data_IF_391215436564
#
_entry.id   IF_391215436564
#
_cell.length_a   1.000
_cell.length_b   1.000
_cell.length_c   1.000
_cell.angle_alpha   90.00
_cell.angle_beta   90.00
_cell.angle_gamma   90.00
#
_symmetry.space_group_name_H-M   'P 1'
#
loop_
_entity.id
_entity.type
_entity.pdbx_description
1 polymer ?
#
# COMPACT_ATOMS: atom_id res chain seq x y z
N UNK A 1 -1.66 -18.32 12.54
CA UNK A 1 -2.52 -17.31 13.03
C UNK A 1 -2.47 -16.52 11.66
N UNK A 2 -3.45 -15.74 11.75
CA UNK A 2 -3.70 -15.24 10.51
C UNK A 2 -2.82 -13.83 10.30
N UNK A 3 -2.51 -13.50 9.41
CA UNK A 3 -1.40 -12.28 9.36
C UNK A 3 -2.41 -11.12 8.84
N UNK A 4 -1.76 -10.04 10.07
CA UNK A 4 -2.41 -8.50 9.86
C UNK A 4 -1.83 -7.70 8.80
N UNK A 5 -3.15 -7.35 8.06
CA UNK A 5 -2.99 -6.07 7.49
C UNK A 5 -3.92 -4.60 7.94
N UNK A 6 -2.78 -3.78 7.98
CA UNK A 6 -3.16 -2.38 8.23
C UNK A 6 -3.25 -1.56 6.97
N UNK A 7 -4.66 -1.07 6.52
CA UNK A 7 -4.64 0.03 5.53
C UNK A 7 -4.85 1.28 5.46
N UNK A 8 -4.04 2.21 5.34
CA UNK A 8 -4.39 3.94 5.18
C UNK A 8 -5.04 4.11 4.24
N UNK A 9 -5.94 5.10 3.91
CA UNK A 9 -6.94 5.37 2.83
C UNK A 9 -6.70 6.75 3.03
N UNK A 10 -5.68 7.18 1.50
CA UNK A 10 -5.96 8.94 1.71
C UNK A 10 -6.74 8.76 0.14
N UNK A 11 -7.33 9.63 0.43
CA UNK A 11 -8.64 9.56 -1.01
C UNK A 11 -10.03 9.86 -1.34
N UNK A 12 -10.44 9.34 -2.29
CA UNK A 12 -11.91 9.89 -2.85
C UNK A 12 -13.00 8.05 -2.58
N UNK A 13 -13.88 7.90 -2.48
CA UNK A 13 -14.92 6.83 -2.22
C UNK A 13 -14.16 5.88 -3.78
N UNK A 14 -13.39 5.97 -4.48
CA UNK A 14 -12.56 4.77 -5.49
C UNK A 14 -11.60 4.30 -4.45
N UNK A 15 -10.55 4.98 -3.95
CA UNK A 15 -9.77 4.51 -3.09
C UNK A 15 -9.97 3.80 -1.88
N UNK A 16 -11.25 4.54 -1.20
CA UNK A 16 -12.26 3.08 0.02
C UNK A 16 -12.07 1.77 -1.22
N UNK A 17 -12.93 1.88 -2.21
CA UNK A 17 -13.75 0.90 -3.03
C UNK A 17 -12.16 -0.26 -3.76
N UNK A 18 -11.18 0.69 -3.67
CA UNK A 18 -9.89 -0.08 -4.44
C UNK A 18 -9.13 -1.07 -2.98
N UNK A 19 -9.38 -0.24 -1.52
CA UNK A 19 -9.07 -1.08 -0.50
C UNK A 19 -9.66 -2.47 -0.17
N UNK A 20 -11.07 -1.89 0.09
CA UNK A 20 -12.12 -2.98 0.25
C UNK A 20 -11.81 -4.30 -0.85
N UNK A 21 -11.35 -3.80 -2.26
CA UNK A 21 -10.94 -5.17 -3.20
C UNK A 21 -9.43 -5.54 -2.95
N UNK A 22 -8.65 -4.62 -2.58
CA UNK A 22 -7.40 -5.21 -2.25
C UNK A 22 -7.39 -6.25 -0.62
N UNK A 23 -8.17 -5.71 0.49
CA UNK A 23 -8.28 -6.58 1.41
C UNK A 23 -9.09 -7.71 0.93
N UNK A 24 -10.18 -8.37 -0.18
CA UNK A 24 -10.58 -9.26 -0.13
C UNK A 24 -9.76 -10.00 -1.23
N UNK A 25 -9.05 -9.89 -1.97
CA UNK A 25 -7.68 -10.58 -1.98
C UNK A 25 -6.69 -11.08 -1.33
N UNK A 26 -6.21 -10.08 -0.13
CA UNK A 26 -4.92 -10.07 0.37
C UNK A 26 -6.15 -11.60 1.66
N UNK A 27 -7.37 -11.23 1.57
CA UNK A 27 -8.00 -12.45 2.71
C UNK A 27 -7.80 -13.86 2.10
N UNK A 28 -8.25 -13.55 0.84
CA UNK A 28 -8.70 -14.99 -0.03
C UNK A 28 -7.45 -15.29 -0.27
N UNK A 29 -6.52 -15.03 -1.01
CA UNK A 29 -5.42 -15.66 -1.58
C UNK A 29 -4.31 -15.94 -0.32
N UNK A 30 -3.99 -15.53 0.50
CA UNK A 30 -2.81 -15.17 1.51
C UNK A 30 -3.38 -14.98 2.98
N UNK A 31 -4.33 -15.18 3.02
CA UNK A 31 -5.14 -15.36 4.74
C UNK A 31 -4.85 -13.99 5.27
N UNK A 32 -4.69 -12.91 5.12
CA UNK A 32 -4.81 -11.66 5.72
C UNK A 32 -5.74 -11.25 6.50
N UNK A 33 -6.33 -10.66 7.37
CA UNK A 33 -6.85 -10.00 8.28
C UNK A 33 -6.80 -8.79 8.90
N UNK A 34 -7.90 -7.94 8.42
CA UNK A 34 -7.81 -6.49 9.19
C UNK A 34 -7.59 -6.37 10.47
N UNK A 35 -6.45 -4.98 10.87
CA UNK A 35 -6.26 -4.63 12.08
C UNK A 35 -6.58 -3.49 12.18
N UNK A 36 -6.54 -2.80 13.25
CA UNK A 36 -6.82 -1.37 13.17
C UNK A 36 -4.94 -0.66 13.50
N UNK A 37 -4.61 -1.52 14.47
CA UNK A 37 -2.86 -1.39 15.22
C UNK A 37 -2.20 -1.34 13.67
N UNK A 38 -1.52 -0.36 13.42
CA UNK A 38 -0.24 -0.90 12.35
C UNK A 38 1.02 -1.45 12.78
N UNK A 39 0.70 -1.62 14.69
CA UNK A 39 2.12 -1.65 14.82
C UNK A 39 2.05 -3.89 15.20
N UNK A 40 0.95 -3.46 15.26
CA UNK A 40 0.36 -5.90 14.97
C UNK A 40 1.00 -6.19 13.70
N UNK A 41 0.73 -5.27 12.32
CA UNK A 41 0.46 -5.70 11.28
C UNK A 41 1.84 -6.15 10.35
N UNK A 42 1.57 -7.16 9.57
CA UNK A 42 2.64 -7.52 8.88
C UNK A 42 2.70 -7.47 7.59
N UNK A 43 1.31 -6.47 7.22
CA UNK A 43 1.80 -5.96 6.06
C UNK A 43 0.97 -4.65 6.61
N UNK A 44 1.33 -3.30 5.78
CA UNK A 44 1.19 -1.70 5.84
C UNK A 44 0.95 -1.25 4.96
N UNK A 45 -0.23 -0.97 4.18
CA UNK A 45 -1.02 -0.10 2.68
C UNK A 45 -1.09 1.01 3.06
N UNK A 46 -0.62 1.63 2.21
CA UNK A 46 -0.98 3.38 1.55
C UNK A 46 -1.48 3.43 0.40
N UNK A 47 -2.84 3.85 0.40
CA UNK A 47 -4.07 3.68 -1.13
C UNK A 47 -4.33 5.24 -0.90
N UNK A 48 -3.64 6.12 -2.00
CA UNK A 48 -3.78 7.42 -1.92
C UNK A 48 -3.93 7.80 -3.03
N UNK A 49 -4.91 8.80 -3.32
CA UNK A 49 -5.46 9.97 -4.68
C UNK A 49 -4.12 11.07 -5.10
N UNK A 50 -4.54 11.12 -6.20
CA UNK A 50 -3.51 12.69 -6.36
C UNK A 50 -4.62 13.97 -6.70
N UNK A 51 -5.67 13.59 -6.98
CA UNK A 51 -6.71 15.03 -6.82
C UNK A 51 -6.64 15.93 -6.01
N UNK A 52 -6.22 16.16 -5.39
CA UNK A 52 -6.21 17.45 -4.42
C UNK A 52 -4.29 17.57 -4.06
N UNK A 53 -4.33 19.25 -3.40
CA UNK A 53 -3.23 19.62 -3.43
C UNK A 53 -2.60 19.32 -2.86
N UNK A 54 -2.37 18.04 -1.75
CA UNK A 54 -0.88 17.44 -1.11
C UNK A 54 -0.65 16.47 -0.82
N UNK A 55 -1.20 15.01 -1.59
CA UNK A 55 -0.89 14.13 -1.57
C UNK A 55 0.17 13.36 -1.56
N UNK A 56 1.30 14.10 -2.00
CA UNK A 56 3.05 13.63 -2.53
C UNK A 56 3.65 13.67 -0.94
N UNK A 57 3.11 14.93 0.08
CA UNK A 57 3.99 15.46 0.96
C UNK A 57 3.42 14.31 1.99
N UNK A 58 1.67 14.37 1.50
CA UNK A 58 1.16 13.30 3.31
C UNK A 58 1.89 11.66 3.04
N UNK A 59 2.02 11.24 1.83
CA UNK A 59 2.22 9.76 1.97
C UNK A 59 3.68 10.12 2.40
N UNK A 60 4.59 10.96 1.95
CA UNK A 60 6.03 10.27 2.17
C UNK A 60 6.01 10.50 4.21
N UNK A 61 5.56 11.68 4.71
CA UNK A 61 5.00 11.75 6.22
C UNK A 61 4.81 10.51 6.25
N UNK A 62 3.28 10.04 5.80
CA UNK A 62 3.19 8.65 6.85
C UNK A 62 3.87 7.86 6.46
N UNK A 63 4.29 7.42 5.50
CA UNK A 63 5.55 6.35 5.09
C UNK A 63 6.90 6.31 6.44
N UNK A 64 7.17 7.51 6.47
CA UNK A 64 8.02 7.46 7.83
C UNK A 64 7.25 7.58 9.40
N UNK A 65 6.42 7.55 9.68
CA UNK A 65 5.38 6.70 10.30
C UNK A 65 5.51 5.35 10.74
N UNK A 66 5.19 5.06 10.25
CA UNK A 66 4.90 3.87 9.09
C UNK A 66 6.35 2.78 9.24
N UNK A 67 6.96 3.04 9.22
CA UNK A 67 8.64 2.84 9.05
C UNK A 67 8.95 2.61 10.46
N UNK A 68 8.79 3.57 10.96
CA UNK A 68 9.03 3.88 12.62
C UNK A 68 8.58 2.77 13.57
N UNK A 69 6.70 2.65 12.79
CA UNK A 69 6.04 1.87 14.15
C UNK A 69 5.78 0.69 13.54
N UNK A 70 6.56 0.03 12.47
CA UNK A 70 5.89 -1.35 12.23
C UNK A 70 6.59 -2.18 12.85
N UNK A 71 6.47 -3.35 13.08
CA UNK A 71 7.36 -4.86 13.75
C UNK A 71 8.07 -5.11 12.58
N UNK A 72 9.42 -5.54 13.35
CA UNK A 72 10.21 -6.41 12.52
C UNK A 72 9.52 -7.32 11.84
N UNK A 73 10.03 -7.08 10.10
CA UNK A 73 9.69 -7.88 9.20
C UNK A 73 8.75 -7.87 8.43
N UNK A 74 7.45 -6.38 9.18
CA UNK A 74 5.98 -6.21 8.17
C UNK A 74 6.71 -5.47 6.86
N UNK A 75 5.96 -5.74 5.47
CA UNK A 75 6.13 -4.88 4.66
C UNK A 75 5.12 -3.63 4.56
N UNK A 76 5.96 -2.80 3.72
CA UNK A 76 4.77 -1.53 3.54
C UNK A 76 4.72 -1.11 2.19
N UNK A 77 3.77 -1.32 1.47
CA UNK A 77 3.41 -1.52 0.24
C UNK A 77 2.67 0.02 0.08
N UNK A 78 2.81 0.91 -1.23
CA UNK A 78 1.99 2.34 -1.48
C UNK A 78 1.08 2.02 -2.91
N UNK A 79 -0.16 2.12 -3.36
CA UNK A 79 -1.29 2.11 -3.83
C UNK A 79 -2.15 3.33 -4.39
N UNK A 80 -2.92 3.25 -5.61
CA UNK A 80 -3.49 4.11 -5.87
C UNK A 80 -3.09 5.28 -7.08
N UNK A 81 -3.81 6.19 -7.16
CA UNK A 81 -3.35 7.65 -8.66
C UNK A 81 -2.15 7.98 -8.19
N UNK A 82 -1.44 8.31 -7.02
CA UNK A 82 -0.64 8.60 -6.29
C UNK A 82 0.60 7.67 -6.88
N UNK A 83 0.57 6.37 -6.36
CA UNK A 83 1.23 5.49 -6.79
C UNK A 83 1.67 5.22 -8.46
N UNK A 84 0.64 5.42 -9.38
CA UNK A 84 0.60 5.09 -10.45
C UNK A 84 1.40 6.50 -11.27
N UNK A 85 1.20 7.79 -10.22
CA UNK A 85 1.91 8.73 -10.99
C UNK A 85 3.64 9.06 -10.68
N UNK A 86 4.19 8.63 -9.61
CA UNK A 86 5.09 8.49 -9.08
C UNK A 86 6.24 7.48 -9.12
N UNK A 87 5.99 6.26 -9.04
CA UNK A 87 6.02 4.92 -9.50
C UNK A 87 7.62 4.73 -8.58
N UNK A 88 8.64 4.54 -9.51
CA UNK A 88 9.68 4.29 -9.24
C UNK A 88 10.31 5.55 -8.02
N UNK A 89 9.88 6.07 -8.05
CA UNK A 89 10.04 7.44 -7.44
C UNK A 89 9.78 7.26 -6.05
N UNK A 90 8.77 6.57 -5.80
CA UNK A 90 8.57 6.27 -4.17
C UNK A 90 9.75 5.38 -3.70
N UNK A 91 10.18 4.50 -4.37
CA UNK A 91 11.24 3.54 -3.85
C UNK A 91 12.20 4.20 -3.60
N UNK A 92 12.75 5.04 -4.65
CA UNK A 92 13.80 6.28 -4.60
C UNK A 92 13.78 6.89 -3.20
N UNK A 93 13.05 7.70 -2.64
CA UNK A 93 12.53 8.60 -1.65
C UNK A 93 12.44 7.82 -0.71
N UNK A 94 11.54 6.77 -0.05
CA UNK A 94 11.66 6.10 0.78
C UNK A 94 11.86 4.15 0.34
N UNK A 95 13.66 4.11 0.59
CA UNK A 95 13.92 2.67 0.51
C UNK A 95 13.59 1.54 1.16
N UNK A 96 12.69 1.96 2.16
CA UNK A 96 12.13 0.60 3.12
C UNK A 96 10.83 0.47 2.34
N UNK A 97 10.25 0.93 1.47
CA UNK A 97 8.47 0.49 1.23
C UNK A 97 9.21 -0.82 -0.18
N UNK A 98 8.36 -1.92 0.34
CA UNK A 98 8.52 -3.24 -0.64
C UNK A 98 7.57 -3.12 -1.53
N UNK A 99 6.91 -2.59 -2.18
CA UNK A 99 6.69 -2.53 -3.14
C UNK A 99 5.27 -1.01 -3.39
N UNK A 100 5.50 -0.81 -4.87
CA UNK A 100 4.40 0.22 -5.50
C UNK A 100 3.16 -0.52 -6.48
N UNK A 101 1.89 0.16 -6.24
CA UNK A 101 0.73 -0.74 -6.87
C UNK A 101 -0.06 0.50 -8.00
N UNK A 102 -0.10 0.40 -8.80
CA UNK A 102 -1.17 1.62 -10.08
C UNK A 102 -2.47 1.17 -8.97
N UNK A 103 -3.63 2.51 -9.18
CA UNK A 103 -4.79 2.10 -9.05
C UNK A 103 -5.60 0.56 -9.80
N UNK A 104 -5.13 0.70 -11.53
CA UNK A 104 -5.13 -0.27 -11.91
C UNK A 104 -5.16 -1.18 -11.99
N UNK A 105 -4.27 -1.78 -10.68
CA UNK A 105 -3.37 -3.29 -10.31
C UNK A 105 -4.04 -3.44 -9.49
N UNK A 106 -4.80 -2.72 -8.61
CA UNK A 106 -5.18 -3.51 -7.16
C UNK A 106 -5.78 -5.09 -7.19
N UNK A 107 -6.26 -5.37 -8.36
CA UNK A 107 -6.19 -7.24 -8.41
C UNK A 107 -5.16 -7.81 -8.23
N UNK A 108 -3.61 -7.61 -8.51
CA UNK A 108 -2.69 -7.87 -8.75
C UNK A 108 -2.03 -8.16 -7.32
N UNK A 109 -2.42 -7.34 -6.36
CA UNK A 109 -1.90 -7.01 -4.96
C UNK A 109 -1.74 -8.54 -4.42
N UNK A 110 -2.46 -9.89 -4.42
CA UNK A 110 -1.69 -11.09 -4.16
C UNK A 110 -0.33 -11.07 -4.37
N UNK A 111 -0.15 -11.28 -5.92
CA UNK A 111 1.32 -11.62 -6.60
C UNK A 111 1.98 -10.69 -6.05
N UNK A 112 2.07 -9.11 -6.00
CA UNK A 112 2.71 -8.05 -6.10
C UNK A 112 3.32 -8.04 -4.47
N UNK A 113 2.73 -8.75 -3.60
CA UNK A 113 3.43 -8.36 -2.08
C UNK A 113 4.39 -9.65 -2.04
N UNK A 114 4.65 -10.53 -2.72
CA UNK A 114 5.75 -11.77 -2.94
C UNK A 114 6.89 -11.18 -3.47
N UNK A 115 6.97 -9.74 -4.38
CA UNK A 115 7.97 -9.09 -4.85
C UNK A 115 8.87 -8.31 -4.50
N UNK A 116 9.59 -8.29 -3.75
CA UNK A 116 10.45 -6.90 -3.05
C UNK A 116 11.12 -5.91 -4.52
N UNK A 117 10.66 -4.84 -4.26
CA UNK A 117 10.84 -3.58 -4.72
C UNK A 117 10.43 -3.42 -5.91
N UNK A 118 8.92 -4.10 -6.29
CA UNK A 118 7.77 -3.97 -7.57
C UNK A 118 7.09 -2.92 -7.79
N UNK A 119 7.14 -2.65 -8.65
CA UNK A 119 6.74 -1.48 -9.25
C UNK A 119 6.06 -1.32 -10.34
N UNK A 120 4.21 -2.16 -10.34
CA UNK A 120 3.27 -2.50 -11.30
C UNK A 120 1.88 -1.35 -11.44
N UNK A 121 2.73 -0.52 -12.42
CA UNK A 121 2.15 1.05 -12.35
C UNK A 121 1.18 0.84 -14.10
N UNK A 122 1.90 0.14 -15.28
CA UNK A 122 1.21 -0.03 -16.01
C UNK A 122 -0.27 -0.95 -16.31
N UNK A 123 -0.96 -0.24 -17.44
CA UNK A 123 -2.26 -0.56 -17.88
C UNK A 123 -2.44 -1.39 -18.80
N UNK A 124 -0.94 -1.97 -19.69
CA UNK A 124 -0.86 -2.89 -20.45
C UNK A 124 -2.54 -4.15 -20.36
#
# INVERSE_FOLDING_TARGET
MSKKLFIETLGCAMNVRDSEHMIAELNAHEGYELTSDASEADLIMINTCSVREKPVHKLFSELGVFNRLKKEGAKIGVCGCTASHLGKEIIKKAPFVNFVLGARNVSKIADIIHKDKAVEIDID
#
